data_IF_652989184228
#
_entry.id   IF_652989184228
#
_cell.length_a   1.000
_cell.length_b   1.000
_cell.length_c   1.000
_cell.angle_alpha   90.00
_cell.angle_beta   90.00
_cell.angle_gamma   90.00
#
_symmetry.space_group_name_H-M   'P 1'
#
loop_
_entity.id
_entity.type
_entity.pdbx_description
1 polymer ?
#
# COMPACT_ATOMS: atom_id res chain seq x y z
N UNK A 1 69.36 32.46 30.09
CA UNK A 1 68.19 32.01 31.50
C UNK A 1 67.90 33.75 31.68
N UNK A 2 67.27 34.27 31.20
CA UNK A 2 66.89 36.10 31.68
C UNK A 2 67.02 36.43 33.15
N UNK A 3 67.27 37.44 33.41
CA UNK A 3 68.02 38.27 34.30
C UNK A 3 66.53 37.99 35.37
N UNK A 4 65.65 37.99 35.08
CA UNK A 4 64.37 38.34 35.81
C UNK A 4 63.41 37.19 36.30
N UNK A 5 64.41 36.18 35.74
CA UNK A 5 63.17 34.57 35.39
C UNK A 5 61.90 34.27 34.62
N UNK A 6 62.15 35.97 33.79
CA UNK A 6 60.57 35.36 32.87
C UNK A 6 61.01 34.88 31.58
N UNK A 7 60.11 33.77 31.61
CA UNK A 7 60.49 33.11 30.15
C UNK A 7 60.45 33.93 29.12
N UNK A 8 61.04 33.91 27.52
CA UNK A 8 61.09 35.12 26.81
C UNK A 8 61.56 34.30 25.49
N UNK A 9 60.81 34.63 24.48
CA UNK A 9 60.67 33.73 23.63
C UNK A 9 61.77 34.83 22.36
N UNK A 10 62.62 34.57 21.96
CA UNK A 10 63.89 35.21 21.35
C UNK A 10 63.37 34.54 19.64
N UNK A 11 63.23 35.75 18.88
CA UNK A 11 63.19 35.73 17.32
C UNK A 11 65.01 36.87 17.30
N UNK A 12 65.51 36.12 16.35
CA UNK A 12 67.14 36.85 15.60
C UNK A 12 66.76 36.97 14.02
N UNK A 13 66.47 38.49 14.20
CA UNK A 13 66.82 38.62 13.16
C UNK A 13 68.31 39.29 12.47
N UNK A 14 69.05 38.92 11.30
CA UNK A 14 70.35 39.42 10.99
C UNK A 14 69.61 40.73 10.24
N UNK A 15 70.30 42.26 10.43
CA UNK A 15 70.34 43.17 9.32
C UNK A 15 71.00 42.84 8.80
N UNK A 16 70.12 42.90 7.23
CA UNK A 16 71.29 43.42 6.13
C UNK A 16 72.23 43.78 6.25
N UNK A 17 73.10 43.80 5.83
CA UNK A 17 74.37 45.04 5.14
C UNK A 17 75.50 45.09 6.85
N UNK A 18 74.68 44.70 7.63
CA UNK A 18 75.92 44.93 9.09
C UNK A 18 75.60 43.55 10.07
N UNK A 19 77.25 43.31 10.43
CA UNK A 19 77.53 42.05 11.48
C UNK A 19 76.58 42.25 12.63
N UNK A 20 75.15 42.65 12.86
CA UNK A 20 74.76 43.15 13.90
C UNK A 20 73.66 41.98 14.03
N UNK A 21 73.00 41.60 14.55
CA UNK A 21 71.36 40.78 15.36
C UNK A 21 70.89 41.11 16.43
N UNK A 22 69.64 41.87 15.50
CA UNK A 22 68.41 41.99 16.86
C UNK A 22 67.84 40.76 16.81
N UNK A 23 67.72 41.10 18.45
CA UNK A 23 66.49 40.21 19.08
C UNK A 23 65.50 40.84 19.77
N UNK A 24 64.44 40.66 19.05
CA UNK A 24 63.07 40.73 19.78
C UNK A 24 62.70 39.97 20.73
N UNK A 25 62.57 40.61 22.15
CA UNK A 25 62.06 39.45 22.84
C UNK A 25 60.66 39.74 23.27
N UNK A 26 60.07 38.71 22.96
CA UNK A 26 58.46 39.16 23.43
C UNK A 26 58.18 37.96 25.26
N UNK A 27 57.59 38.75 26.07
CA UNK A 27 57.36 38.30 27.41
C UNK A 27 56.71 37.19 26.70
N UNK A 28 56.77 36.03 27.53
CA UNK A 28 55.67 34.64 27.59
C UNK A 28 54.01 35.31 27.53
N UNK A 29 53.89 36.35 28.44
CA UNK A 29 52.38 36.85 29.05
C UNK A 29 51.62 37.29 27.44
N UNK A 30 52.98 38.29 27.13
CA UNK A 30 52.45 39.05 25.71
C UNK A 30 51.89 38.29 24.67
N UNK A 31 52.70 37.61 24.22
CA UNK A 31 52.29 36.49 23.36
C UNK A 31 51.41 35.34 23.66
N UNK A 32 51.27 35.14 24.68
CA UNK A 32 49.91 34.72 25.07
C UNK A 32 49.00 35.28 25.21
N UNK A 33 49.17 36.82 25.49
CA UNK A 33 47.59 37.50 25.68
C UNK A 33 47.00 37.58 23.98
N UNK A 34 48.05 37.91 22.66
CA UNK A 34 47.75 38.08 21.48
C UNK A 34 47.36 36.87 20.91
N UNK A 35 47.69 35.45 21.06
CA UNK A 35 47.47 34.49 20.53
C UNK A 35 46.13 34.09 21.07
N UNK A 36 45.50 34.34 22.52
CA UNK A 36 44.34 33.64 23.02
C UNK A 36 42.60 34.66 22.97
N UNK A 37 43.31 35.84 22.18
CA UNK A 37 42.54 36.82 21.41
C UNK A 37 41.88 36.48 20.39
N UNK A 38 42.12 35.79 19.36
CA UNK A 38 42.53 35.50 17.98
C UNK A 38 41.81 34.15 18.12
N UNK A 39 42.56 33.25 19.16
CA UNK A 39 42.06 31.54 19.23
C UNK A 39 40.44 31.82 19.80
N UNK A 40 40.27 32.14 20.54
CA UNK A 40 38.76 32.10 21.27
C UNK A 40 37.77 32.20 20.19
N UNK A 41 37.85 33.01 18.85
CA UNK A 41 36.81 33.04 18.18
C UNK A 41 36.47 32.14 17.07
N UNK A 42 37.55 31.77 16.94
CA UNK A 42 38.28 30.37 15.91
C UNK A 42 37.42 29.05 16.79
N UNK A 43 37.13 29.08 18.20
CA UNK A 43 36.83 28.27 18.86
C UNK A 43 35.26 27.92 19.07
N UNK A 44 34.95 29.77 19.50
CA UNK A 44 33.26 29.57 19.19
C UNK A 44 32.56 29.43 17.92
N UNK A 45 33.57 29.95 16.54
CA UNK A 45 33.42 29.51 15.21
C UNK A 45 33.13 27.83 15.00
N UNK A 46 33.87 27.25 15.48
CA UNK A 46 34.19 25.50 15.27
C UNK A 46 32.76 24.69 16.01
N UNK A 47 32.75 25.46 17.63
CA UNK A 47 31.54 24.73 17.87
C UNK A 47 30.23 25.11 17.91
N UNK A 48 29.76 26.11 16.94
CA UNK A 48 28.78 26.46 16.11
C UNK A 48 28.56 25.87 15.17
N UNK A 49 29.71 25.67 14.43
CA UNK A 49 29.71 24.98 13.09
C UNK A 49 29.22 23.47 13.54
N UNK A 50 29.76 23.01 14.45
CA UNK A 50 29.92 21.58 14.72
C UNK A 50 28.33 21.22 15.61
N UNK A 51 27.86 22.32 16.69
CA UNK A 51 26.51 22.00 16.61
C UNK A 51 25.49 22.53 15.20
N UNK A 52 25.22 23.31 14.59
CA UNK A 52 25.13 23.15 13.19
C UNK A 52 24.95 22.26 12.45
N UNK A 53 25.89 21.51 12.10
CA UNK A 53 26.24 19.94 11.72
C UNK A 53 25.46 18.95 12.26
N UNK A 54 25.74 18.90 13.79
CA UNK A 54 24.85 18.13 15.02
C UNK A 54 23.69 18.09 14.56
N UNK A 55 22.79 19.38 14.23
CA UNK A 55 21.73 19.57 14.42
C UNK A 55 20.66 19.30 13.05
N UNK A 56 21.38 19.68 11.91
CA UNK A 56 21.56 19.22 10.50
C UNK A 56 21.56 17.62 10.47
N UNK A 57 21.95 16.97 11.01
CA UNK A 57 22.37 15.57 10.93
C UNK A 57 21.31 15.05 11.75
N UNK A 58 20.55 15.51 12.87
CA UNK A 58 19.16 15.25 13.86
C UNK A 58 18.09 14.98 13.14
N UNK A 59 17.82 16.68 12.16
CA UNK A 59 16.96 16.80 11.53
C UNK A 59 16.74 15.93 10.32
N UNK A 60 18.00 15.77 9.52
CA UNK A 60 18.12 15.06 8.14
C UNK A 60 17.99 13.15 8.71
N UNK A 61 18.33 13.08 9.91
CA UNK A 61 18.08 11.15 10.14
C UNK A 61 16.29 11.11 10.42
N UNK A 62 16.05 12.82 11.41
CA UNK A 62 14.60 12.67 11.86
C UNK A 62 13.38 12.15 10.72
N UNK A 63 13.54 13.31 9.44
CA UNK A 63 12.92 13.22 8.17
C UNK A 63 13.01 11.94 7.43
N UNK A 64 14.33 11.44 7.44
CA UNK A 64 14.66 9.75 6.64
C UNK A 64 13.46 9.08 7.95
N UNK A 65 13.76 9.14 9.11
CA UNK A 65 12.87 8.18 9.65
C UNK A 65 11.39 8.25 9.90
N UNK A 66 11.07 9.67 9.40
CA UNK A 66 9.51 9.08 9.31
C UNK A 66 9.17 9.08 8.32
N UNK A 67 9.91 9.46 7.01
CA UNK A 67 9.50 8.92 5.70
C UNK A 67 9.32 7.34 5.71
N UNK A 68 10.55 6.89 6.39
CA UNK A 68 10.16 5.32 6.39
C UNK A 68 9.16 4.99 6.99
N UNK A 69 8.75 5.32 8.08
CA UNK A 69 8.02 4.88 8.73
C UNK A 69 6.61 5.12 8.37
N UNK A 70 6.05 6.11 7.29
CA UNK A 70 5.33 5.96 6.34
C UNK A 70 5.14 4.91 5.44
N UNK A 71 6.36 4.93 4.78
CA UNK A 71 6.36 3.78 3.70
C UNK A 71 6.31 2.53 4.32
N UNK A 72 6.60 2.12 5.54
CA UNK A 72 6.48 1.22 6.20
C UNK A 72 4.99 0.60 6.59
N UNK A 73 4.21 1.94 7.16
CA UNK A 73 2.59 1.77 7.75
C UNK A 73 1.48 1.37 6.36
N UNK A 74 2.19 2.12 5.24
CA UNK A 74 1.71 2.05 3.68
C UNK A 74 1.98 0.26 3.12
N UNK A 75 2.68 0.21 3.37
CA UNK A 75 3.58 -1.43 3.04
C UNK A 75 2.62 -2.23 3.46
N UNK A 76 2.88 -2.09 4.99
CA UNK A 76 2.10 -3.30 5.81
C UNK A 76 0.17 -3.03 5.14
N UNK A 77 -0.20 -2.08 5.71
CA UNK A 77 -1.63 -1.80 5.35
C UNK A 77 -1.89 -2.15 3.76
N UNK A 78 -1.25 -1.96 3.10
CA UNK A 78 -1.01 -2.83 1.39
C UNK A 78 -1.22 -4.40 1.48
N UNK A 79 -0.08 -4.49 1.86
CA UNK A 79 0.38 -6.27 2.09
C UNK A 79 -0.83 -6.87 3.03
N UNK A 80 -1.36 -5.83 4.08
CA UNK A 80 -2.41 -7.01 4.63
C UNK A 80 -3.50 -6.69 4.02
N UNK A 81 -4.33 -6.02 3.29
CA UNK A 81 -5.49 -5.85 2.19
C UNK A 81 -4.84 -6.96 1.33
N UNK A 82 -3.95 -6.98 0.67
CA UNK A 82 -3.90 -7.77 -0.28
C UNK A 82 -3.99 -9.04 0.54
N UNK A 83 -3.92 -9.42 1.07
CA UNK A 83 -4.07 -10.66 1.68
C UNK A 83 -5.21 -11.13 2.37
N UNK A 84 -5.74 -10.28 2.92
CA UNK A 84 -7.41 -10.53 2.74
C UNK A 84 -8.60 -10.34 1.70
N UNK A 85 -8.03 -9.57 0.69
CA UNK A 85 -8.16 -10.06 -0.60
C UNK A 85 -8.05 -11.60 -1.32
N UNK A 86 -7.22 -12.05 -1.26
CA UNK A 86 -6.45 -12.98 -1.49
C UNK A 86 -7.10 -13.96 -0.94
N UNK A 87 -7.26 -14.13 0.65
CA UNK A 87 -7.74 -15.70 1.43
C UNK A 87 -9.44 -15.59 1.14
N UNK A 88 -9.85 -14.13 0.30
CA UNK A 88 -11.20 -14.55 0.18
C UNK A 88 -11.89 -14.78 -1.06
N UNK A 89 -10.80 -14.65 -1.99
CA UNK A 89 -10.63 -14.74 -3.56
C UNK A 89 -10.94 -13.67 -3.74
N UNK A 90 -11.26 -12.60 -3.12
CA UNK A 90 -12.09 -11.37 -3.65
C UNK A 90 -11.32 -11.08 -4.33
N UNK A 91 -11.64 -10.24 -6.28
CA UNK A 91 -11.06 -9.14 -6.96
C UNK A 91 -11.66 -7.92 -7.00
N UNK A 92 -11.17 -6.93 -6.95
CA UNK A 92 -11.81 -5.15 -7.22
C UNK A 92 -12.65 -4.63 -8.38
N UNK A 93 -13.17 -3.98 -8.42
CA UNK A 93 -13.71 -3.78 -9.76
C UNK A 93 -13.92 -2.09 -9.01
N UNK A 94 -13.74 -0.85 -9.77
CA UNK A 94 -14.51 0.32 -9.70
C UNK A 94 -14.94 0.88 -11.40
N UNK A 95 -15.41 1.50 -11.05
CA UNK A 95 -16.90 2.26 -12.18
C UNK A 95 -16.54 3.68 -11.87
N UNK A 96 -16.28 4.60 -12.68
CA UNK A 96 -16.53 6.06 -13.34
C UNK A 96 -17.67 6.07 -13.93
N UNK A 97 -18.46 6.78 -13.62
CA UNK A 97 -20.09 6.81 -14.05
C UNK A 97 -20.30 8.24 -14.84
N UNK A 98 -18.74 9.14 -14.65
CA UNK A 98 -18.39 10.15 -15.53
C UNK A 98 -18.07 9.75 -16.83
N UNK A 99 -17.12 8.93 -17.37
CA UNK A 99 -16.37 8.69 -18.14
C UNK A 99 -17.36 7.62 -18.57
N UNK A 100 -17.72 6.53 -17.96
CA UNK A 100 -18.04 4.82 -17.94
C UNK A 100 -17.03 3.92 -18.19
N UNK A 101 -15.69 4.62 -18.04
CA UNK A 101 -14.57 3.37 -17.56
C UNK A 101 -14.96 2.60 -16.26
N UNK A 102 -14.65 1.25 -16.36
CA UNK A 102 -14.51 0.18 -15.50
C UNK A 102 -12.77 0.38 -15.60
N UNK A 103 -12.47 -0.08 -14.45
CA UNK A 103 -11.80 -0.82 -13.69
C UNK A 103 -11.32 -1.45 -12.96
N UNK A 104 -10.49 -2.87 -13.07
CA UNK A 104 -10.70 -4.20 -12.74
C UNK A 104 -9.60 -4.60 -12.47
N UNK A 105 -9.33 -5.35 -11.35
CA UNK A 105 -7.52 -5.86 -10.86
C UNK A 105 -7.27 -6.85 -11.60
N UNK A 106 -6.23 -7.50 -11.19
CA UNK A 106 -5.81 -8.24 -12.09
C UNK A 106 -6.40 -10.13 -12.04
N UNK A 107 -6.89 -9.61 -10.90
CA UNK A 107 -7.72 -11.36 -10.46
C UNK A 107 -9.16 -11.09 -11.32
N UNK A 108 -9.54 -10.39 -11.30
CA UNK A 108 -11.06 -9.75 -12.09
C UNK A 108 -11.01 -10.51 -13.80
N UNK A 109 -9.93 -10.10 -14.03
CA UNK A 109 -9.34 -10.18 -15.41
C UNK A 109 -8.91 -12.21 -15.39
N UNK A 110 -8.50 -12.22 -14.70
CA UNK A 110 -8.13 -13.57 -14.69
C UNK A 110 -9.26 -14.74 -14.45
N UNK A 111 -10.45 -14.02 -13.69
CA UNK A 111 -11.61 -15.03 -13.61
C UNK A 111 -12.28 -15.09 -14.90
N UNK A 112 -12.12 -14.22 -15.74
CA UNK A 112 -13.24 -14.39 -17.11
C UNK A 112 -12.27 -14.88 -18.40
N UNK A 113 -11.04 -15.13 -17.62
CA UNK A 113 -9.25 -15.67 -18.67
C UNK A 113 -8.90 -14.46 -19.76
N UNK A 114 -8.69 -13.22 -18.78
CA UNK A 114 -7.86 -12.56 -20.20
C UNK A 114 -6.79 -12.42 -19.53
N UNK A 115 -5.32 -12.23 -20.13
CA UNK A 115 -4.32 -12.29 -19.98
C UNK A 115 -3.97 -10.35 -19.61
N UNK A 116 -2.75 -10.41 -18.30
CA UNK A 116 -2.85 -8.83 -18.25
C UNK A 116 -2.08 -8.16 -19.88
N UNK A 117 -3.27 -6.98 -20.24
CA UNK A 117 -2.78 -6.18 -21.39
C UNK A 117 -3.40 -6.85 -22.51
N UNK A 118 -4.01 -7.74 -22.75
CA UNK A 118 -5.20 -8.43 -23.51
C UNK A 118 -6.30 -7.42 -24.31
N UNK A 119 -7.03 -7.10 -23.36
CA UNK A 119 -7.98 -6.36 -23.19
C UNK A 119 -8.56 -5.84 -22.19
N UNK A 120 -9.17 -4.22 -22.73
CA UNK A 120 -9.31 -3.09 -21.41
C UNK A 120 -11.13 -3.86 -20.83
N UNK A 121 -11.62 -4.47 -19.52
CA UNK A 121 -12.80 -4.84 -19.13
C UNK A 121 -13.14 -3.62 -19.28
N UNK A 122 -14.54 -2.33 -19.77
CA UNK A 122 -14.49 -1.17 -19.76
C UNK A 122 -16.35 -1.44 -19.67
N UNK A 123 -17.49 -0.07 -19.48
CA UNK A 123 -18.82 -1.10 -19.18
C UNK A 123 -19.24 -1.45 -20.84
N UNK A 124 -18.56 -0.97 -21.99
CA UNK A 124 -19.19 -1.67 -22.88
C UNK A 124 -19.13 -3.03 -23.19
N UNK A 125 -17.96 -4.01 -22.58
CA UNK A 125 -17.47 -4.70 -22.72
C UNK A 125 -18.15 -5.65 -21.61
N UNK A 126 -18.18 -5.31 -20.04
CA UNK A 126 -19.05 -5.88 -19.72
C UNK A 126 -20.15 -6.07 -19.94
N UNK A 127 -21.41 -4.95 -20.88
CA UNK A 127 -22.31 -5.12 -21.41
C UNK A 127 -22.50 -6.59 -22.36
N UNK A 128 -21.78 -6.91 -23.31
CA UNK A 128 -21.43 -7.18 -24.23
C UNK A 128 -21.13 -8.99 -23.13
N UNK A 129 -20.72 -9.11 -22.42
CA UNK A 129 -20.50 -10.36 -21.60
C UNK A 129 -21.42 -10.82 -20.79
N UNK A 130 -22.50 -9.53 -20.16
CA UNK A 130 -23.57 -10.17 -19.39
C UNK A 130 -24.56 -10.54 -19.91
N UNK A 131 -24.43 -12.26 -19.30
CA UNK A 131 -25.90 -12.94 -19.88
C UNK A 131 -27.07 -12.03 -20.11
N UNK A 132 -27.75 -12.14 -21.13
CA UNK A 132 -28.87 -11.64 -21.47
C UNK A 132 -29.70 -11.25 -20.59
N UNK A 133 -30.06 -13.02 -19.96
CA UNK A 133 -31.26 -12.74 -18.73
C UNK A 133 -31.03 -12.05 -17.42
N UNK A 134 -29.92 -11.94 -17.35
CA UNK A 134 -29.10 -11.57 -15.93
C UNK A 134 -29.27 -9.62 -16.14
N UNK A 135 -29.17 -9.41 -17.32
CA UNK A 135 -29.67 -7.74 -17.58
C UNK A 135 -30.73 -6.56 -16.82
N UNK A 136 -32.15 -7.50 -17.26
CA UNK A 136 -33.37 -7.35 -16.34
C UNK A 136 -33.37 -7.05 -14.91
N UNK A 137 -32.41 -8.16 -14.09
CA UNK A 137 -31.84 -7.91 -12.78
C UNK A 137 -30.63 -7.08 -12.26
N UNK A 138 -30.05 -6.86 -12.93
CA UNK A 138 -28.77 -6.06 -12.56
C UNK A 138 -29.45 -4.83 -12.91
N UNK A 139 -29.75 -3.94 -13.77
CA UNK A 139 -30.86 -3.02 -13.69
C UNK A 139 -31.79 -2.74 -12.49
N UNK A 140 -32.67 -3.78 -12.30
CA UNK A 140 -33.91 -3.37 -10.91
C UNK A 140 -32.81 -3.55 -9.75
N UNK A 141 -31.61 -4.27 -9.39
CA UNK A 141 -31.04 -3.78 -8.59
C UNK A 141 -29.77 -2.86 -8.49
N UNK A 142 -29.67 -2.28 -9.23
CA UNK A 142 -28.57 -0.94 -9.04
C UNK A 142 -29.36 0.16 -9.14
N UNK A 143 -30.45 0.18 -9.67
CA UNK A 143 -31.30 1.61 -9.87
C UNK A 143 -31.42 2.09 -8.41
N UNK A 144 -31.95 1.70 -7.21
CA UNK A 144 -31.65 2.13 -5.63
C UNK A 144 -30.58 2.07 -5.01
N UNK A 145 -29.75 1.88 -5.47
CA UNK A 145 -28.51 1.69 -5.35
C UNK A 145 -27.49 3.82 -5.98
N UNK A 146 -27.88 3.45 -7.21
CA UNK A 146 -27.50 4.43 -7.73
C UNK A 146 -28.38 6.11 -6.88
N UNK A 147 -29.91 5.79 -7.01
CA UNK A 147 -30.43 6.59 -6.32
C UNK A 147 -30.23 7.09 -4.74
N UNK A 148 -29.62 6.41 -3.82
CA UNK A 148 -29.03 6.21 -2.79
C UNK A 148 -30.44 5.59 -1.41
N UNK A 149 -31.13 5.07 -2.01
CA UNK A 149 -32.11 3.95 -1.67
C UNK A 149 -31.88 2.96 -0.62
N UNK A 150 -30.74 2.40 -1.37
CA UNK A 150 -30.26 1.33 -0.98
C UNK A 150 -28.48 1.24 -0.38
N UNK A 151 -27.97 1.80 0.06
CA UNK A 151 -26.14 1.87 0.46
C UNK A 151 -25.43 0.84 -0.21
N UNK A 152 -25.97 -0.83 -0.46
CA UNK A 152 -25.00 -1.51 -1.48
C UNK A 152 -25.40 -2.28 -2.18
N UNK A 153 -25.65 -2.43 -3.46
CA UNK A 153 -24.89 -3.06 -4.58
C UNK A 153 -25.08 -4.66 -3.94
N UNK A 154 -25.76 -5.56 -4.20
CA UNK A 154 -25.45 -7.12 -3.82
C UNK A 154 -26.44 -7.98 -5.33
N UNK A 155 -25.50 -8.57 -6.34
CA UNK A 155 -26.27 -9.23 -6.63
C UNK A 155 -25.24 -10.36 -7.59
N UNK A 156 -26.18 -11.76 -7.75
CA UNK A 156 -24.93 -12.47 -8.59
C UNK A 156 -25.29 -12.32 -9.93
N UNK A 157 -24.16 -12.33 -10.98
CA UNK A 157 -24.81 -12.28 -12.60
C UNK A 157 -23.57 -12.98 -12.87
N UNK A 158 -24.10 -13.85 -14.16
CA UNK A 158 -23.15 -14.13 -14.71
C UNK A 158 -22.33 -13.25 -16.40
N UNK A 159 -20.99 -13.58 -16.15
CA UNK A 159 -20.55 -13.06 -17.54
C UNK A 159 -19.47 -14.79 -18.21
N UNK A 160 -19.70 -13.52 -19.83
CA UNK A 160 -19.24 -14.91 -20.64
C UNK A 160 -17.64 -14.75 -20.36
N UNK A 161 -17.30 -16.07 -19.90
CA UNK A 161 -15.38 -16.16 -20.19
C UNK A 161 -14.98 -16.26 -21.48
N UNK A 162 -14.00 -15.66 -21.84
CA UNK A 162 -13.33 -15.86 -23.28
C UNK A 162 -13.49 -16.97 -24.27
N UNK A 163 -13.36 -18.19 -23.58
CA UNK A 163 -13.30 -19.72 -23.79
C UNK A 163 -14.58 -19.86 -24.69
N UNK A 164 -16.11 -19.03 -23.79
CA UNK A 164 -17.07 -18.89 -23.86
C UNK A 164 -18.14 -19.56 -23.04
N UNK A 165 -17.78 -20.13 -21.77
CA UNK A 165 -18.58 -20.46 -20.95
C UNK A 165 -18.93 -19.35 -20.17
N UNK A 166 -19.99 -19.77 -19.30
CA UNK A 166 -20.31 -19.16 -18.01
C UNK A 166 -19.71 -18.56 -17.03
N UNK A 167 -19.26 -17.69 -16.21
CA UNK A 167 -19.04 -17.68 -14.70
C UNK A 167 -19.77 -17.11 -13.91
N UNK A 168 -20.37 -17.69 -13.22
CA UNK A 168 -21.23 -17.44 -11.92
C UNK A 168 -20.02 -16.30 -10.89
N UNK A 169 -20.97 -15.01 -11.09
CA UNK A 169 -20.27 -13.46 -10.49
C UNK A 169 -20.99 -13.01 -9.12
N UNK A 170 -20.89 -13.20 -7.89
CA UNK A 170 -21.25 -12.55 -6.70
C UNK A 170 -20.53 -11.19 -6.81
N UNK A 171 -21.50 -10.47 -7.35
CA UNK A 171 -20.78 -8.61 -7.45
C UNK A 171 -21.38 -7.95 -5.61
N UNK A 172 -20.20 -7.67 -5.04
CA UNK A 172 -21.09 -6.43 -4.15
C UNK A 172 -20.51 -5.18 -4.59
N UNK A 173 -21.18 -3.75 -4.30
CA UNK A 173 -20.31 -2.44 -4.43
C UNK A 173 -21.09 -1.67 -3.66
N UNK A 174 -20.78 -0.57 -4.37
CA UNK A 174 -21.01 0.94 -3.31
C UNK A 174 -20.74 2.38 -4.25
N UNK A 175 -21.53 2.86 -4.03
CA UNK A 175 -20.87 4.24 -4.20
C UNK A 175 -20.30 5.26 -3.26
N UNK A 176 -19.12 5.62 -3.77
CA UNK A 176 -18.15 6.47 -2.83
C UNK A 176 -17.89 7.45 -3.42
N UNK A 177 -18.85 7.63 -4.41
CA UNK A 177 -18.69 9.65 -4.68
C UNK A 177 -19.83 9.81 -5.78
N UNK A 178 -19.92 11.21 -5.13
CA UNK A 178 -21.30 11.95 -5.79
C UNK A 178 -20.93 13.48 -5.97
N UNK A 179 -21.41 14.31 -6.93
CA UNK A 179 -21.28 15.44 -7.44
C UNK A 179 -22.44 16.23 -6.28
N UNK A 180 -22.47 17.59 -6.26
CA UNK A 180 -23.14 18.67 -5.43
C UNK A 180 -24.55 18.16 -5.74
N UNK A 181 -25.16 18.10 -7.04
CA UNK A 181 -26.63 17.41 -7.21
C UNK A 181 -26.99 16.11 -7.07
N UNK A 182 -26.18 15.53 -6.24
CA UNK A 182 -26.71 14.11 -5.81
C UNK A 182 -25.90 12.70 -7.21
N UNK A 183 -25.64 13.24 -8.18
CA UNK A 183 -25.27 11.94 -9.64
C UNK A 183 -24.21 11.44 -8.76
N UNK A 184 -23.71 10.22 -9.12
CA UNK A 184 -23.06 9.40 -8.89
C UNK A 184 -21.90 9.17 -9.74
N UNK A 185 -20.46 9.79 -9.18
CA UNK A 185 -19.13 10.27 -9.81
C UNK A 185 -18.87 8.61 -9.99
N UNK A 186 -18.60 7.77 -8.55
CA UNK A 186 -17.97 6.28 -8.83
C UNK A 186 -18.30 5.93 -7.40
N UNK A 187 -18.49 4.57 -8.70
CA UNK A 187 -18.66 3.00 -7.86
C UNK A 187 -17.79 2.76 -7.78
N UNK A 188 -17.32 1.32 -6.45
CA UNK A 188 -16.57 0.17 -6.52
C UNK A 188 -16.74 -1.04 -5.37
N UNK A 189 -16.20 -1.79 -5.37
CA UNK A 189 -16.61 -3.17 -4.78
C UNK A 189 -15.91 -4.23 -5.33
N UNK A 190 -16.35 -5.40 -4.63
CA UNK A 190 -15.70 -7.03 -4.77
C UNK A 190 -16.52 -7.13 -5.86
N UNK A 191 -15.64 -8.68 -6.76
CA UNK A 191 -16.39 -9.59 -7.57
C UNK A 191 -15.46 -10.92 -6.48
N UNK A 192 -16.26 -12.22 -6.77
CA UNK A 192 -15.64 -13.48 -6.55
C UNK A 192 -16.31 -14.53 -7.55
N UNK A 193 -15.61 -15.30 -8.25
CA UNK A 193 -16.00 -16.25 -9.08
C UNK A 193 -16.64 -17.71 -7.47
N UNK A 194 -17.99 -18.15 -8.26
CA UNK A 194 -18.56 -18.57 -7.43
C UNK A 194 -18.82 -20.61 -7.82
N UNK A 195 -18.58 -20.10 -9.48
CA UNK A 195 -18.61 -21.65 -9.88
C UNK A 195 -18.25 -22.71 -9.37
N UNK A 196 -17.08 -22.48 -9.04
CA UNK A 196 -16.34 -23.83 -8.25
C UNK A 196 -17.54 -24.09 -7.12
N UNK A 197 -17.82 -23.20 -6.48
CA UNK A 197 -18.60 -23.62 -4.96
C UNK A 197 -19.89 -23.94 -5.63
N UNK A 198 -20.67 -23.56 -6.68
CA UNK A 198 -21.88 -23.93 -7.21
C UNK A 198 -21.87 -24.89 -7.59
N UNK A 199 -20.62 -25.42 -8.28
CA UNK A 199 -20.59 -26.83 -8.69
C UNK A 199 -20.54 -28.35 -8.04
N UNK A 200 -20.05 -27.78 -6.90
CA UNK A 200 -19.39 -28.74 -5.38
C UNK A 200 -21.26 -28.96 -4.89
N UNK A 201 -21.77 -27.48 -4.70
CA UNK A 201 -23.31 -27.43 -4.10
C UNK A 201 -24.48 -28.59 -5.06
N UNK A 202 -24.03 -28.06 -5.92
CA UNK A 202 -24.83 -29.02 -7.42
C UNK A 202 -24.82 -30.51 -6.82
N UNK A 203 -23.42 -30.78 -7.21
CA UNK A 203 -22.85 -32.29 -6.82
C UNK A 203 -23.53 -32.69 -5.54
N UNK A 204 -23.32 -32.20 -4.45
CA UNK A 204 -23.68 -32.99 -3.41
C UNK A 204 -25.57 -33.14 -3.70
N UNK A 205 -26.34 -31.82 -3.85
CA UNK A 205 -27.63 -31.87 -4.01
C UNK A 205 -28.09 -33.38 -5.25
N UNK A 206 -27.23 -33.41 -6.18
CA UNK A 206 -27.64 -34.77 -7.46
C UNK A 206 -27.19 -35.93 -6.53
N UNK A 207 -26.16 -35.91 -5.51
CA UNK A 207 -25.91 -37.31 -5.11
C UNK A 207 -26.93 -37.28 -3.86
N UNK A 208 -27.32 -36.59 -3.39
CA UNK A 208 -28.63 -36.82 -2.03
C UNK A 208 -29.80 -37.01 -2.74
N UNK A 209 -29.91 -36.44 -4.31
CA UNK A 209 -31.41 -36.96 -5.19
C UNK A 209 -31.51 -38.34 -4.93
N UNK A 210 -30.06 -38.56 -5.62
CA UNK A 210 -30.10 -39.88 -6.36
C UNK A 210 -30.33 -41.28 -4.96
N UNK A 211 -29.33 -40.50 -3.73
CA UNK A 211 -29.60 -41.81 -2.85
C UNK A 211 -31.21 -42.01 -2.40
N UNK A 212 -31.62 -40.59 -2.22
CA UNK A 212 -33.32 -40.71 -2.05
C UNK A 212 -34.02 -41.59 -2.92
N UNK A 213 -34.06 -41.28 -4.47
CA UNK A 213 -34.66 -41.83 -5.25
C UNK A 213 -34.25 -43.92 -5.15
N UNK A 214 -32.96 -44.09 -4.72
CA UNK A 214 -32.85 -45.37 -4.72
C UNK A 214 -33.21 -45.97 -2.99
N UNK A 215 -33.66 -45.11 -2.35
CA UNK A 215 -33.87 -45.39 -1.01
C UNK A 215 -35.41 -46.02 -1.06
N UNK A 216 -36.10 -44.74 -1.84
CA UNK A 216 -37.64 -44.97 -2.05
C UNK A 216 -37.98 -46.12 -2.79
N UNK A 217 -37.24 -46.42 -3.86
CA UNK A 217 -37.48 -47.68 -4.67
C UNK A 217 -37.49 -49.04 -3.98
N UNK A 218 -36.26 -49.13 -3.14
CA UNK A 218 -35.95 -50.11 -2.51
C UNK A 218 -37.31 -50.49 -1.04
N UNK A 219 -37.83 -51.79 -1.47
CA UNK A 219 -39.20 -52.08 -0.43
C UNK A 219 -38.63 -52.40 1.30
N UNK A 220 -37.72 -51.81 1.61
CA UNK A 220 -37.00 -52.60 2.99
C UNK A 220 -36.68 -51.16 4.16
N UNK A 221 -36.67 -51.09 5.00
CA UNK A 221 -36.05 -50.60 6.32
C UNK A 221 -34.49 -50.46 6.21
N UNK A 222 -34.23 -49.37 5.37
CA UNK A 222 -32.64 -48.86 5.52
C UNK A 222 -32.20 -48.68 6.92
N UNK A 223 -31.53 -49.39 7.59
CA UNK A 223 -30.98 -48.80 9.03
C UNK A 223 -29.51 -48.34 8.75
N UNK A 224 -29.19 -47.26 9.13
CA UNK A 224 -27.57 -46.52 9.12
C UNK A 224 -26.90 -46.78 10.23
N UNK A 225 -26.09 -47.37 10.78
CA UNK A 225 -25.45 -47.23 12.03
C UNK A 225 -23.72 -46.75 11.71
N UNK A 226 -23.69 -45.71 12.77
CA UNK A 226 -22.56 -45.12 12.91
C UNK A 226 -21.47 -45.96 14.36
N UNK A 227 -20.50 -46.58 13.92
CA UNK A 227 -19.61 -47.01 14.48
C UNK A 227 -19.14 -46.02 14.61
N UNK A 228 -19.14 -45.95 16.16
CA UNK A 228 -18.39 -44.57 16.81
C UNK A 228 -16.71 -45.30 17.52
N UNK A 229 -15.37 -44.66 17.24
CA UNK A 229 -14.47 -45.63 17.32
C UNK A 229 -14.29 -46.27 18.90
N UNK A 230 -15.16 -45.93 19.58
CA UNK A 230 -15.28 -47.07 21.01
C UNK A 230 -15.96 -48.03 20.88
N UNK A 231 -16.67 -48.85 20.24
CA UNK A 231 -17.31 -49.87 20.18
C UNK A 231 -18.99 -49.53 20.17
#
# INVERSE_FOLDING_TARGET
>A
MAVDGVPRWYHFRQVPGFPLYVSVALGKQEYQEVGLRTNRLDWLLATLGSLLLLGFAAIFSWDRSLIQQQHQQLAQSHKQMTLALDSGGLALWSWDWVTGQMEVDKRSRAMLGFLPGEQQLDGNLFAELLHPDDRPMLAERLRPVLKGEVPRLLLEHRLRHKDGHWVDLMVRGQVVARDAAGRVLRMTGTVVDRSEQKRLELAVQQSQALLQDLTDQVPAELFQFRVDADG
#
